data_IF_961321065114
#
_entry.id   IF_961321065114
#
_cell.length_a   1.000
_cell.length_b   1.000
_cell.length_c   1.000
_cell.angle_alpha   90.00
_cell.angle_beta   90.00
_cell.angle_gamma   90.00
#
_symmetry.space_group_name_H-M   'P 1'
#
loop_
_entity.id
_entity.type
_entity.pdbx_description
1 polymer ?
#
# COMPACT_ATOMS: atom_id res chain seq x y z
N UNK A 1 21.21 -51.44 -17.50
CA UNK A 1 22.25 -50.32 -16.99
C UNK A 1 21.40 -49.88 -15.58
N UNK A 2 21.66 -50.19 -14.62
CA UNK A 2 21.57 -50.05 -13.49
C UNK A 2 22.32 -48.65 -12.86
N UNK A 3 21.03 -47.81 -12.28
CA UNK A 3 21.62 -46.12 -11.55
C UNK A 3 21.22 -45.88 -10.61
N UNK A 4 21.67 -46.49 -9.50
CA UNK A 4 21.28 -46.75 -7.49
C UNK A 4 21.48 -45.49 -7.26
N UNK A 5 20.69 -44.92 -6.60
CA UNK A 5 20.41 -43.67 -5.43
C UNK A 5 21.24 -43.56 -4.44
N UNK A 6 22.19 -42.97 -4.31
CA UNK A 6 22.86 -43.30 -2.73
C UNK A 6 22.34 -42.58 -1.67
N UNK A 7 21.54 -43.27 -0.94
CA UNK A 7 20.79 -43.05 0.64
C UNK A 7 21.98 -42.82 1.55
N UNK A 8 22.40 -41.75 2.12
CA UNK A 8 23.44 -41.45 3.35
C UNK A 8 23.42 -40.38 3.76
N UNK A 9 22.33 -39.62 4.58
CA UNK A 9 22.84 -38.76 6.11
C UNK A 9 21.56 -38.67 6.53
N UNK A 10 21.25 -39.72 7.47
CA UNK A 10 20.30 -39.53 8.53
C UNK A 10 21.06 -38.93 9.74
N UNK A 11 20.85 -38.09 10.76
CA UNK A 11 21.67 -37.70 12.14
C UNK A 11 20.62 -36.61 12.58
N UNK A 12 20.08 -36.83 14.02
CA UNK A 12 18.91 -36.02 14.19
C UNK A 12 19.19 -35.35 15.46
N UNK A 13 18.71 -34.44 15.72
CA UNK A 13 18.25 -33.30 16.93
C UNK A 13 19.51 -32.38 17.28
N UNK A 14 18.92 -31.24 17.45
CA UNK A 14 19.04 -30.17 18.71
C UNK A 14 17.34 -29.16 18.72
N UNK A 15 16.42 -29.61 19.98
CA UNK A 15 15.31 -28.38 19.41
C UNK A 15 16.34 -27.49 20.63
N UNK A 16 15.75 -26.05 19.99
CA UNK A 16 16.16 -24.79 20.84
C UNK A 16 15.63 -24.08 21.71
N UNK A 17 15.49 -24.59 22.87
CA UNK A 17 14.63 -24.05 24.05
C UNK A 17 14.53 -23.57 24.07
N UNK A 18 13.08 -22.71 23.96
CA UNK A 18 12.59 -21.28 24.40
C UNK A 18 12.78 -20.91 25.62
N UNK A 19 13.40 -20.12 25.83
CA UNK A 19 13.46 -19.28 27.47
C UNK A 19 12.38 -18.93 27.80
N UNK A 20 11.19 -18.87 28.43
CA UNK A 20 10.27 -18.24 29.22
C UNK A 20 11.05 -16.92 29.53
N UNK A 21 10.76 -15.89 29.44
CA UNK A 21 10.99 -14.38 30.28
C UNK A 21 9.71 -14.42 31.17
N UNK A 22 10.41 -13.88 32.19
CA UNK A 22 9.58 -14.08 33.17
C UNK A 22 8.27 -12.30 33.52
N UNK A 23 6.69 -13.21 33.67
CA UNK A 23 5.83 -12.25 33.52
C UNK A 23 5.68 -11.14 34.41
N UNK A 24 6.02 -9.84 33.84
CA UNK A 24 6.15 -8.57 35.00
C UNK A 24 4.73 -8.13 35.09
N UNK A 25 4.14 -9.33 36.31
CA UNK A 25 2.79 -8.40 36.67
C UNK A 25 2.87 -6.81 37.16
N UNK A 26 1.67 -6.67 36.53
CA UNK A 26 1.54 -4.92 36.54
C UNK A 26 0.44 -5.10 37.51
N UNK A 27 0.81 -4.51 38.85
CA UNK A 27 0.04 -4.27 40.20
C UNK A 27 -0.90 -2.97 40.46
N UNK A 28 -2.44 -3.27 39.42
CA UNK A 28 -2.61 -1.49 39.36
C UNK A 28 -3.53 -1.55 41.25
N UNK A 29 -2.88 -0.16 41.30
CA UNK A 29 -3.27 0.02 42.90
C UNK A 29 -4.22 1.12 43.17
N UNK A 30 -4.94 0.87 43.02
CA UNK A 30 -6.33 2.77 43.19
C UNK A 30 -6.07 2.63 44.30
N UNK A 31 -6.24 3.77 45.01
CA UNK A 31 -5.80 4.28 45.98
C UNK A 31 -7.06 5.58 45.82
N UNK A 32 -7.87 5.28 46.82
CA UNK A 32 -9.15 6.06 47.00
C UNK A 32 -8.86 6.91 48.15
N UNK A 33 -8.76 8.56 48.00
CA UNK A 33 -8.08 9.66 49.21
C UNK A 33 -9.73 10.16 49.26
N UNK A 34 -10.19 9.49 50.48
CA UNK A 34 -11.20 10.35 51.02
C UNK A 34 -10.91 10.97 51.81
N UNK A 35 -11.06 12.43 52.22
CA UNK A 35 -11.14 13.35 53.05
C UNK A 35 -11.68 14.73 52.30
N UNK A 36 -12.62 15.68 53.02
CA UNK A 36 -13.51 16.59 52.83
C UNK A 36 -12.88 17.74 53.28
N UNK A 37 -12.20 18.99 52.95
CA UNK A 37 -13.16 20.11 53.56
C UNK A 37 -12.33 21.37 52.48
N UNK A 38 -13.54 22.36 52.76
CA UNK A 38 -13.12 23.83 51.47
C UNK A 38 -12.65 24.20 50.49
N UNK A 39 -13.52 24.31 49.64
CA UNK A 39 -13.92 25.85 48.82
C UNK A 39 -15.00 25.61 47.60
N UNK A 40 -16.27 26.40 47.83
CA UNK A 40 -17.01 26.66 47.34
C UNK A 40 -16.85 27.51 46.47
N UNK A 41 -17.06 27.61 44.82
CA UNK A 41 -17.53 28.53 43.91
C UNK A 41 -17.12 28.45 42.34
N UNK A 42 -16.87 27.07 42.20
CA UNK A 42 -16.58 26.98 40.70
C UNK A 42 -17.02 25.39 39.86
N UNK A 43 -18.26 25.02 40.29
CA UNK A 43 -18.55 23.86 40.15
C UNK A 43 -20.25 23.61 39.03
N UNK A 44 -20.44 24.95 39.07
CA UNK A 44 -21.82 25.42 38.53
C UNK A 44 -21.39 25.65 37.08
N UNK A 45 -20.26 25.91 36.56
CA UNK A 45 -19.80 26.27 35.20
C UNK A 45 -19.94 25.67 34.39
N UNK A 46 -19.24 24.43 35.08
CA UNK A 46 -18.37 23.05 33.98
C UNK A 46 -19.32 21.44 33.95
N UNK A 47 -20.72 21.65 34.58
CA UNK A 47 -21.54 20.93 34.06
C UNK A 47 -22.48 21.16 32.86
N UNK A 48 -22.73 21.88 33.05
CA UNK A 48 -23.77 22.79 31.67
C UNK A 48 -22.98 22.23 30.60
N UNK A 49 -21.90 22.53 30.24
CA UNK A 49 -20.83 22.68 28.88
C UNK A 49 -20.83 21.30 28.90
N UNK A 50 -20.68 20.22 29.44
CA UNK A 50 -20.64 18.55 28.99
C UNK A 50 -21.98 17.90 28.79
N UNK A 51 -23.04 18.95 29.10
CA UNK A 51 -24.37 17.96 28.68
C UNK A 51 -24.62 18.55 27.06
N UNK A 52 -23.89 19.53 26.97
CA UNK A 52 -24.50 20.14 25.44
C UNK A 52 -23.27 19.79 24.40
N UNK A 53 -22.76 19.01 24.88
CA UNK A 53 -21.37 18.14 24.03
C UNK A 53 -22.04 17.00 23.57
N UNK A 54 -23.36 16.44 24.08
CA UNK A 54 -24.11 14.80 24.38
C UNK A 54 -24.83 15.13 22.88
N UNK A 55 -25.73 15.96 22.65
CA UNK A 55 -26.65 16.33 21.29
C UNK A 55 -26.47 16.24 20.19
N UNK A 56 -25.04 16.22 19.78
CA UNK A 56 -24.41 16.14 18.63
C UNK A 56 -23.92 14.40 17.80
N UNK A 57 -24.89 13.82 18.87
CA UNK A 57 -23.99 12.32 18.58
C UNK A 57 -25.47 11.64 17.97
N UNK A 58 -26.89 12.34 17.89
CA UNK A 58 -28.06 11.26 17.81
C UNK A 58 -27.99 11.64 16.22
N UNK A 59 -27.80 12.21 15.28
CA UNK A 59 -28.27 12.54 13.99
C UNK A 59 -28.06 10.78 13.19
N UNK A 60 -28.97 10.06 12.52
CA UNK A 60 -28.83 9.10 11.94
C UNK A 60 -27.68 9.97 10.80
N UNK A 61 -26.46 9.53 10.62
CA UNK A 61 -25.30 9.63 9.62
C UNK A 61 -26.27 8.76 8.42
N UNK A 62 -26.97 8.89 7.64
CA UNK A 62 -27.02 8.68 6.57
C UNK A 62 -26.02 8.38 5.99
N UNK A 63 -25.55 6.96 5.39
CA UNK A 63 -24.12 7.07 4.83
C UNK A 63 -24.19 7.87 3.61
N UNK A 64 -23.32 8.91 3.31
CA UNK A 64 -22.92 9.86 2.42
C UNK A 64 -21.87 9.04 1.39
N UNK A 65 -22.97 8.14 0.63
CA UNK A 65 -22.44 7.97 -0.21
C UNK A 65 -22.46 9.39 -1.02
N UNK A 66 -21.01 10.03 -1.40
CA UNK A 66 -20.88 10.68 -1.59
C UNK A 66 -20.47 10.55 -3.50
N UNK A 67 -22.05 10.41 -3.90
CA UNK A 67 -21.51 10.09 -6.02
C UNK A 67 -20.54 10.99 -6.40
N UNK A 68 -19.63 11.43 -6.14
CA UNK A 68 -18.67 12.15 -6.43
C UNK A 68 -18.92 11.88 -8.06
N UNK A 69 -19.55 13.29 -8.83
CA UNK A 69 -19.79 13.41 -9.73
C UNK A 69 -20.89 12.75 -10.56
N UNK A 70 -21.74 12.08 -9.69
CA UNK A 70 -23.01 11.17 -9.86
C UNK A 70 -22.46 9.73 -10.64
N UNK A 71 -21.50 9.14 -10.41
CA UNK A 71 -20.74 8.09 -10.73
C UNK A 71 -21.44 7.32 -9.99
N UNK A 72 -21.67 5.97 -10.20
CA UNK A 72 -22.61 5.01 -9.37
C UNK A 72 -21.24 3.95 -9.46
N UNK A 73 -21.34 2.58 -8.10
CA UNK A 73 -20.49 1.49 -7.73
C UNK A 73 -20.86 1.06 -9.21
N UNK A 74 -19.49 0.80 -9.48
CA UNK A 74 -19.55 -0.05 -10.99
C UNK A 74 -20.40 -1.64 -11.04
N UNK A 75 -19.95 -2.24 -9.35
CA UNK A 75 -21.39 -3.39 -9.21
C UNK A 75 -22.39 -3.19 -9.36
N UNK A 76 -23.03 -2.13 -9.37
CA UNK A 76 -24.43 -1.98 -9.78
C UNK A 76 -25.25 -1.38 -10.88
N UNK A 77 -23.96 -0.88 -11.52
CA UNK A 77 -24.24 -0.49 -12.82
C UNK A 77 -24.08 -1.28 -14.02
N UNK A 78 -25.22 -1.07 -14.58
CA UNK A 78 -26.34 -2.12 -15.77
C UNK A 78 -25.66 -2.12 -17.26
N UNK A 79 -24.44 -0.84 -17.10
CA UNK A 79 -24.04 -1.00 -17.97
C UNK A 79 -22.71 -1.51 -18.04
N UNK A 80 -21.76 -1.75 -16.93
CA UNK A 80 -20.70 -2.51 -16.70
C UNK A 80 -20.77 -4.06 -17.04
N UNK A 81 -22.09 -4.58 -16.40
CA UNK A 81 -22.33 -6.15 -16.33
C UNK A 81 -22.83 -5.95 -18.14
N UNK A 82 -23.45 -5.42 -19.11
CA UNK A 82 -23.38 -5.42 -20.26
C UNK A 82 -22.11 -5.60 -21.26
N UNK A 83 -21.44 -4.55 -20.70
CA UNK A 83 -20.11 -5.05 -21.49
C UNK A 83 -19.45 -6.29 -20.75
N UNK A 84 -19.64 -7.11 -19.82
CA UNK A 84 -18.92 -7.80 -19.40
C UNK A 84 -19.47 -9.28 -20.63
N UNK A 85 -20.48 -9.25 -20.37
CA UNK A 85 -21.43 -10.41 -21.32
C UNK A 85 -21.30 -10.10 -22.98
N UNK A 86 -20.87 -8.91 -23.26
CA UNK A 86 -20.59 -8.64 -24.03
C UNK A 86 -18.89 -9.13 -25.05
N UNK A 87 -18.19 -8.95 -23.83
CA UNK A 87 -16.93 -9.36 -24.47
C UNK A 87 -16.86 -11.20 -23.97
N UNK A 88 -17.36 -11.62 -23.15
CA UNK A 88 -17.78 -13.14 -22.51
C UNK A 88 -18.61 -13.71 -23.94
N UNK A 89 -19.11 -12.92 -24.60
CA UNK A 89 -19.75 -13.75 -25.76
C UNK A 89 -18.92 -13.88 -26.76
N UNK A 90 -18.33 -12.65 -26.92
CA UNK A 90 -17.17 -12.58 -28.23
C UNK A 90 -16.64 -13.79 -27.93
N UNK A 91 -16.02 -14.00 -26.92
CA UNK A 91 -14.75 -15.21 -26.91
C UNK A 91 -15.22 -16.75 -26.58
N UNK A 92 -16.43 -17.01 -26.63
CA UNK A 92 -17.25 -17.72 -26.60
C UNK A 92 -17.89 -18.14 -27.99
N UNK A 93 -18.13 -16.73 -28.48
CA UNK A 93 -17.81 -17.50 -30.38
C UNK A 93 -17.10 -17.63 -31.21
N UNK A 94 -15.64 -17.11 -30.27
CA UNK A 94 -14.76 -17.43 -30.90
C UNK A 94 -13.96 -18.64 -30.76
N UNK A 95 -14.51 -19.51 -29.20
CA UNK A 95 -14.61 -20.67 -28.81
C UNK A 95 -15.22 -21.95 -29.64
N UNK A 96 -16.04 -21.30 -30.41
CA UNK A 96 -17.20 -22.10 -31.25
C UNK A 96 -16.43 -22.67 -32.41
N UNK A 97 -15.03 -21.77 -32.86
CA UNK A 97 -14.65 -22.45 -34.12
C UNK A 97 -13.59 -23.03 -34.06
N UNK A 98 -13.37 -23.70 -32.81
CA UNK A 98 -12.49 -24.65 -32.81
C UNK A 98 -12.58 -25.61 -31.77
N UNK A 99 -11.55 -27.11 -31.65
CA UNK A 99 -12.34 -28.41 -31.04
C UNK A 99 -12.02 -28.01 -29.54
N UNK A 100 -12.93 -28.66 -28.49
CA UNK A 100 -12.69 -28.73 -27.30
C UNK A 100 -11.39 -28.83 -26.57
N UNK A 101 -10.61 -29.82 -27.33
CA UNK A 101 -9.73 -30.70 -26.78
C UNK A 101 -8.28 -29.50 -27.56
N UNK A 102 -8.68 -28.76 -28.34
CA UNK A 102 -7.65 -27.91 -28.66
C UNK A 102 -6.70 -26.80 -27.67
N UNK A 103 -5.30 -26.60 -28.49
CA UNK A 103 -4.55 -25.64 -27.61
C UNK A 103 -5.31 -24.27 -27.78
N UNK A 104 -6.18 -24.03 -28.22
CA UNK A 104 -6.51 -22.67 -28.38
C UNK A 104 -8.07 -22.67 -27.83
N UNK A 105 -8.59 -23.88 -27.69
CA UNK A 105 -10.02 -23.69 -26.92
C UNK A 105 -9.29 -23.58 -25.26
N UNK A 106 -8.16 -24.28 -24.70
CA UNK A 106 -8.24 -24.23 -23.25
C UNK A 106 -7.58 -22.86 -22.89
N UNK A 107 -6.80 -22.20 -24.12
CA UNK A 107 -6.46 -20.22 -24.27
C UNK A 107 -7.71 -19.33 -23.85
N UNK A 108 -8.39 -19.95 -25.13
CA UNK A 108 -10.04 -19.07 -24.98
C UNK A 108 -10.29 -19.59 -23.48
N UNK A 109 -10.38 -20.32 -23.02
CA UNK A 109 -11.30 -20.50 -21.56
C UNK A 109 -10.87 -19.80 -20.43
N UNK A 110 -9.27 -19.69 -20.48
CA UNK A 110 -8.44 -19.01 -19.44
C UNK A 110 -8.76 -17.77 -19.63
N UNK A 111 -8.99 -17.24 -20.71
CA UNK A 111 -9.12 -15.84 -21.25
C UNK A 111 -10.12 -15.55 -20.27
N UNK A 112 -11.21 -16.34 -21.19
CA UNK A 112 -12.67 -15.62 -20.22
C UNK A 112 -12.52 -16.07 -18.73
N UNK A 113 -11.85 -16.87 -17.89
CA UNK A 113 -11.50 -16.67 -16.36
C UNK A 113 -10.88 -15.63 -16.22
N UNK A 114 -9.82 -15.15 -16.82
CA UNK A 114 -9.47 -14.07 -16.19
C UNK A 114 -9.92 -12.78 -16.44
N UNK A 115 -11.42 -12.79 -17.37
CA UNK A 115 -12.14 -11.26 -17.99
C UNK A 115 -13.12 -11.18 -16.97
N UNK A 116 -13.53 -12.45 -16.13
CA UNK A 116 -14.21 -12.67 -15.30
C UNK A 116 -13.86 -12.05 -14.08
N UNK A 117 -12.78 -12.77 -13.57
CA UNK A 117 -11.72 -12.26 -12.60
C UNK A 117 -11.58 -10.81 -12.32
N UNK A 118 -10.83 -10.18 -13.97
CA UNK A 118 -10.88 -8.66 -13.91
C UNK A 118 -11.87 -7.82 -14.00
N UNK A 119 -13.49 -8.35 -14.05
CA UNK A 119 -14.69 -7.58 -13.70
C UNK A 119 -15.05 -7.59 -13.09
N UNK A 120 -14.66 -9.02 -11.44
CA UNK A 120 -14.93 -8.90 -10.09
C UNK A 120 -13.77 -7.94 -9.89
N UNK A 121 -12.74 -7.57 -10.08
CA UNK A 121 -11.78 -7.32 -9.18
C UNK A 121 -12.09 -5.73 -9.05
N UNK A 122 -12.84 -5.59 -10.10
CA UNK A 122 -12.81 -3.86 -10.83
C UNK A 122 -14.76 -3.40 -10.04
N UNK A 123 -15.41 -4.66 -9.75
CA UNK A 123 -16.46 -4.49 -8.85
C UNK A 123 -16.44 -4.26 -7.30
N UNK A 124 -15.25 -5.01 -6.85
CA UNK A 124 -14.64 -5.44 -5.42
C UNK A 124 -13.89 -4.06 -5.03
N UNK A 125 -13.21 -3.79 -5.51
CA UNK A 125 -11.91 -2.49 -5.69
C UNK A 125 -13.07 -1.13 -5.27
N UNK A 126 -14.25 -1.25 -5.34
CA UNK A 126 -15.45 0.18 -5.22
C UNK A 126 -15.23 1.28 -6.30
N UNK A 127 -14.11 0.49 -7.70
CA UNK A 127 -14.80 1.81 -8.63
C UNK A 127 -15.72 2.41 -9.28
N UNK A 128 -16.13 3.53 -9.16
CA UNK A 128 -17.16 4.13 -9.57
C UNK A 128 -17.02 4.45 -11.33
N UNK A 129 -18.35 4.16 -11.86
CA UNK A 129 -18.73 3.91 -13.18
C UNK A 129 -19.46 4.87 -13.63
N UNK A 130 -19.00 5.55 -14.76
CA UNK A 130 -19.46 6.21 -15.73
C UNK A 130 -20.90 6.18 -16.55
N UNK A 131 -21.84 6.94 -17.20
CA UNK A 131 -23.10 6.39 -17.76
C UNK A 131 -22.29 5.12 -19.14
N UNK A 132 -20.81 5.15 -19.18
CA UNK A 132 -20.42 4.45 -20.47
C UNK A 132 -20.34 2.90 -19.71
N UNK A 133 -20.44 2.78 -18.55
CA UNK A 133 -20.26 1.53 -17.74
C UNK A 133 -18.72 1.22 -17.59
N UNK A 134 -17.64 2.11 -17.72
CA UNK A 134 -16.46 1.68 -17.59
C UNK A 134 -15.75 2.91 -16.77
N UNK A 135 -14.91 1.63 -15.50
CA UNK A 135 -14.42 2.68 -14.07
C UNK A 135 -13.65 3.78 -14.52
N UNK A 136 -13.51 4.50 -13.97
CA UNK A 136 -13.22 5.96 -13.75
C UNK A 136 -12.41 6.14 -12.23
N UNK A 137 -11.22 6.97 -12.32
CA UNK A 137 -10.74 6.71 -11.33
C UNK A 137 -10.73 8.56 -10.50
N UNK A 138 -10.72 8.86 -9.31
CA UNK A 138 -10.99 9.75 -8.35
C UNK A 138 -9.89 9.64 -7.97
N UNK A 139 -9.07 11.16 -8.56
CA UNK A 139 -7.67 11.28 -7.87
C UNK A 139 -7.81 12.11 -6.57
N UNK A 140 -8.94 12.68 -6.17
CA UNK A 140 -9.45 14.11 -5.07
C UNK A 140 -8.84 13.63 -3.72
N UNK A 141 -7.75 12.61 -3.46
CA UNK A 141 -7.70 12.65 -2.37
C UNK A 141 -8.78 11.84 -1.17
N UNK A 142 -9.91 11.70 -1.75
CA UNK A 142 -11.14 10.87 -0.89
C UNK A 142 -10.59 9.56 -0.18
N UNK A 143 -10.73 9.64 1.00
CA UNK A 143 -10.31 8.45 1.46
C UNK A 143 -10.28 6.84 0.95
N UNK A 144 -11.84 7.09 1.17
CA UNK A 144 -12.52 5.55 0.43
C UNK A 144 -11.93 5.21 -0.93
N UNK A 145 -11.12 6.21 -2.13
CA UNK A 145 -10.65 5.92 -3.08
C UNK A 145 -8.98 6.05 -3.17
N UNK A 146 -8.34 6.04 -2.10
CA UNK A 146 -7.22 5.99 -1.96
C UNK A 146 -6.13 4.98 -2.79
N UNK A 147 -6.92 3.87 -2.61
CA UNK A 147 -6.27 2.71 -3.33
C UNK A 147 -6.27 3.26 -4.66
N UNK A 148 -6.78 4.05 -5.16
CA UNK A 148 -6.84 4.15 -6.93
C UNK A 148 -5.61 4.67 -7.47
N UNK A 149 -5.12 5.79 -6.61
CA UNK A 149 -3.85 6.94 -7.00
C UNK A 149 -3.15 7.39 -6.05
N UNK A 150 -3.58 7.32 -4.38
CA UNK A 150 -2.45 8.12 -3.71
C UNK A 150 -1.35 7.02 -2.90
N UNK A 151 -1.89 5.97 -3.15
CA UNK A 151 -1.29 4.40 -2.44
C UNK A 151 -0.01 4.49 -3.86
N UNK A 152 -0.53 4.39 -4.98
CA UNK A 152 0.15 3.86 -5.73
C UNK A 152 1.08 4.98 -6.49
N UNK A 153 0.62 6.64 -5.98
CA UNK A 153 1.59 7.46 -6.58
C UNK A 153 2.75 7.72 -5.24
N UNK A 154 2.44 7.40 -4.12
CA UNK A 154 3.53 7.95 -3.05
C UNK A 154 4.37 6.49 -3.28
N UNK A 155 3.52 5.26 -3.39
CA UNK A 155 4.54 4.19 -4.13
C UNK A 155 5.75 4.41 -4.62
N UNK A 156 5.31 5.42 -6.50
CA UNK A 156 5.54 5.77 -7.26
C UNK A 156 6.98 7.00 -6.71
N UNK A 157 6.69 7.82 -6.29
CA UNK A 157 7.39 9.24 -5.53
C UNK A 157 8.66 8.48 -4.59
N UNK A 158 8.21 7.13 -4.20
CA UNK A 158 9.33 6.37 -2.84
C UNK A 158 10.14 5.65 -3.85
N UNK A 159 10.07 5.03 -4.96
CA UNK A 159 10.40 4.21 -5.66
C UNK A 159 11.65 5.75 -6.50
N UNK A 160 10.96 6.31 -7.27
CA UNK A 160 11.98 7.34 -7.55
C UNK A 160 13.23 8.60 -6.92
N UNK A 161 12.62 8.73 -5.45
CA UNK A 161 13.18 9.00 -4.49
C UNK A 161 14.71 8.46 -4.56
N UNK A 162 14.08 7.06 -4.50
CA UNK A 162 15.33 6.51 -3.88
C UNK A 162 16.24 6.31 -5.22
N UNK A 163 15.91 5.99 -6.19
CA UNK A 163 16.54 5.73 -7.24
C UNK A 163 17.89 7.30 -7.47
N UNK A 164 16.89 8.64 -7.56
CA UNK A 164 17.38 9.55 -7.41
C UNK A 164 18.63 9.97 -6.53
N UNK A 165 18.34 9.47 -5.24
CA UNK A 165 18.71 9.94 -4.01
C UNK A 165 20.29 8.57 -4.20
N UNK A 166 19.74 7.41 -4.57
CA UNK A 166 21.44 6.31 -4.81
C UNK A 166 21.88 6.86 -5.95
N UNK A 167 21.69 7.60 -7.00
CA UNK A 167 22.38 8.36 -7.97
C UNK A 167 23.09 9.43 -7.69
N UNK A 168 22.19 10.44 -6.71
CA UNK A 168 22.93 11.64 -5.92
C UNK A 168 24.23 11.07 -4.97
N UNK A 169 24.07 10.18 -4.30
CA UNK A 169 24.79 9.84 -3.32
C UNK A 169 26.59 9.35 -3.78
N UNK A 170 25.88 8.35 -5.09
CA UNK A 170 27.31 7.61 -5.73
C UNK A 170 28.24 8.64 -6.45
N UNK A 171 26.93 9.57 -7.25
CA UNK A 171 28.50 10.55 -7.55
C UNK A 171 28.75 11.80 -6.80
N UNK A 172 28.23 12.33 -5.31
CA UNK A 172 29.23 12.69 -4.88
C UNK A 172 30.46 12.11 -4.03
N UNK A 173 29.95 10.40 -3.73
CA UNK A 173 31.50 9.54 -3.21
C UNK A 173 32.38 9.22 -4.00
N UNK A 174 32.39 9.67 -5.29
CA UNK A 174 32.83 9.36 -7.00
C UNK A 174 34.11 10.86 -6.87
N UNK A 175 33.63 11.67 -6.51
CA UNK A 175 34.01 13.09 -7.15
C UNK A 175 35.32 13.65 -6.51
N UNK A 176 35.71 12.73 -5.50
CA UNK A 176 36.83 12.92 -4.46
C UNK A 176 38.04 11.59 -5.11
N UNK A 177 37.40 10.85 -6.15
CA UNK A 177 38.82 10.12 -6.74
C UNK A 177 39.59 10.46 -7.69
N UNK A 178 40.52 10.05 -8.02
CA UNK A 178 41.61 10.60 -8.99
C UNK A 178 41.12 10.79 -10.16
N UNK A 179 40.33 9.82 -11.17
CA UNK A 179 39.48 9.64 -12.00
C UNK A 179 38.10 9.51 -12.14
N UNK A 180 37.26 10.22 -11.78
CA UNK A 180 35.84 10.39 -11.67
C UNK A 180 34.84 9.90 -13.09
N UNK A 181 35.05 10.55 -13.96
CA UNK A 181 34.56 9.97 -15.06
C UNK A 181 34.66 8.61 -15.24
N UNK A 182 35.89 7.89 -15.19
CA UNK A 182 36.38 6.53 -15.00
C UNK A 182 35.41 5.41 -14.47
N UNK A 183 34.77 6.21 -13.33
CA UNK A 183 34.18 4.97 -12.10
C UNK A 183 32.78 5.61 -12.56
N UNK A 184 32.48 6.10 -13.30
CA UNK A 184 30.79 6.48 -14.41
C UNK A 184 30.64 5.67 -15.55
N UNK A 185 31.83 5.21 -16.08
CA UNK A 185 31.96 4.05 -17.40
C UNK A 185 31.92 2.92 -16.69
N UNK A 186 32.83 2.91 -16.16
CA UNK A 186 33.23 1.02 -15.25
C UNK A 186 32.52 1.48 -13.64
N UNK A 187 31.34 1.33 -13.51
CA UNK A 187 30.46 1.25 -12.35
C UNK A 187 30.77 0.52 -11.25
N UNK A 188 31.91 1.18 -10.09
CA UNK A 188 31.73 0.53 -9.09
C UNK A 188 30.72 -0.85 -8.11
N UNK A 189 30.40 -1.39 -8.45
CA UNK A 189 28.96 -2.03 -8.03
C UNK A 189 29.45 -2.42 -6.47
N UNK A 190 30.35 -2.57 -6.04
CA UNK A 190 30.27 -3.16 -4.76
C UNK A 190 30.24 -1.99 -3.33
N UNK A 191 30.45 -0.50 -4.04
CA UNK A 191 30.38 0.82 -3.52
C UNK A 191 29.22 1.10 -3.97
N UNK A 192 28.40 0.72 -4.97
CA UNK A 192 27.05 0.80 -5.28
C UNK A 192 26.08 0.52 -4.71
N UNK A 193 26.08 -0.99 -4.39
CA UNK A 193 25.34 -1.67 -3.76
C UNK A 193 25.36 -1.32 -2.06
N UNK A 194 26.33 -0.78 -1.40
CA UNK A 194 25.96 -0.20 -0.34
C UNK A 194 24.95 0.92 -0.12
N UNK A 195 25.31 1.57 -1.66
CA UNK A 195 24.75 3.36 -1.07
C UNK A 195 23.53 2.78 -1.34
N UNK A 196 22.91 1.79 -2.11
CA UNK A 196 21.47 1.12 -2.86
C UNK A 196 20.92 0.72 -1.51
N UNK A 197 21.75 0.42 -0.30
CA UNK A 197 21.07 -0.26 0.86
C UNK A 197 20.40 0.80 1.64
N UNK A 198 21.52 1.83 1.69
CA UNK A 198 21.22 3.32 2.72
C UNK A 198 20.56 4.49 1.92
N UNK A 199 19.80 3.92 0.33
CA UNK A 199 18.84 4.96 -0.42
C UNK A 199 17.25 4.59 0.32
N UNK A 200 17.32 3.29 1.16
CA UNK A 200 16.27 2.99 1.29
C UNK A 200 15.51 3.90 2.59
N UNK A 201 16.04 4.35 3.59
CA UNK A 201 15.90 5.50 4.22
C UNK A 201 16.14 6.95 3.69
N UNK A 202 15.63 6.92 2.42
CA UNK A 202 16.32 8.50 1.53
C UNK A 202 15.20 9.22 2.00
N UNK A 203 13.96 9.22 2.52
CA UNK A 203 12.81 10.03 2.63
C UNK A 203 13.23 10.99 3.76
N UNK A 204 13.60 10.38 4.97
CA UNK A 204 14.49 10.88 6.46
C UNK A 204 15.92 11.82 6.19
N UNK A 205 16.81 11.09 5.09
CA UNK A 205 18.15 11.35 5.01
C UNK A 205 18.11 12.99 3.78
N UNK A 206 17.24 13.03 2.88
CA UNK A 206 16.70 13.95 2.13
C UNK A 206 16.64 14.92 2.84
N UNK A 207 15.46 15.10 3.87
CA UNK A 207 14.84 16.31 4.31
C UNK A 207 16.18 16.54 5.76
N UNK A 208 15.97 15.64 6.20
CA UNK A 208 17.56 16.53 7.20
C UNK A 208 18.69 16.92 6.29
N UNK A 209 19.16 16.82 4.98
CA UNK A 209 20.51 17.02 4.13
C UNK A 209 20.17 18.59 3.53
N UNK A 210 18.25 18.70 3.53
CA UNK A 210 17.77 19.80 2.99
C UNK A 210 17.87 20.94 3.59
N UNK A 211 17.06 20.65 4.88
CA UNK A 211 17.25 21.47 6.20
C UNK A 211 18.57 22.26 6.60
N UNK A 212 19.49 21.41 6.32
CA UNK A 212 21.05 21.45 6.98
C UNK A 212 21.94 22.65 5.69
N UNK A 213 20.82 22.42 4.43
CA UNK A 213 21.47 23.10 3.37
C UNK A 213 22.45 22.76 2.52
N UNK A 214 22.81 20.95 2.51
CA UNK A 214 23.78 20.31 2.21
C UNK A 214 22.96 19.87 0.99
N UNK A 215 21.80 19.56 0.57
CA UNK A 215 21.31 19.14 -0.85
C UNK A 215 21.33 20.10 -2.14
N UNK A 216 21.41 21.72 -1.48
CA UNK A 216 21.34 22.58 -2.71
C UNK A 216 22.73 23.02 -2.51
N UNK A 217 23.45 23.67 -3.48
CA UNK A 217 24.48 24.35 -4.08
C UNK A 217 24.23 25.89 -2.93
N UNK A 218 25.19 26.55 -2.34
CA UNK A 218 25.09 27.51 -1.93
C UNK A 218 25.29 28.61 -2.71
N UNK A 219 25.71 28.50 -4.27
CA UNK A 219 25.70 29.50 -5.10
C UNK A 219 24.39 29.60 -6.31
N UNK A 220 22.99 28.97 -5.71
CA UNK A 220 21.98 28.88 -5.90
C UNK A 220 21.16 30.30 -5.95
#
# INVERSE_FOLDING_TARGET
MSLTIPTNLSKPISTHKLGSQDGTKTRIVCQQQTNSSEQSSQLKAFSAALALSSIILSAPVLPASADISGLTPCKDSKQFAKREKQEIKKLESSLKLYAPDSAPALAINATVEKTKRRFDNYGKQGLLCGSDGLPHLIVSGDQRHWGEFITPGILFLYIAGWIGWVGRSYLIAIRDEKKPAMKEIIIDVPLANKLIWRGFSWPVAAYREFLNGELTDPNF
#
